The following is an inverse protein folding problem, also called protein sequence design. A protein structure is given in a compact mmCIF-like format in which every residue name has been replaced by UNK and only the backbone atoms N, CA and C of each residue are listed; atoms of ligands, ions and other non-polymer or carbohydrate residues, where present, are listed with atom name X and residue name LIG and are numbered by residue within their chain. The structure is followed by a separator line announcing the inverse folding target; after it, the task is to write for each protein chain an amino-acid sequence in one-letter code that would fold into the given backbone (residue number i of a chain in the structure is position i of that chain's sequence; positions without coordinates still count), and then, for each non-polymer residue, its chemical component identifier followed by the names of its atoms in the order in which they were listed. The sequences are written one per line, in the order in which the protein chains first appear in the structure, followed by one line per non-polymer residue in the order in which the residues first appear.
data_IF_608394662111
#
_entry.id   IF_608394662111
#
_cell.length_a   1.000
_cell.length_b   1.000
_cell.length_c   1.000
_cell.angle_alpha   90.00
_cell.angle_beta   90.00
_cell.angle_gamma   90.00
#
_symmetry.space_group_name_H-M   'P 1'
#
loop_
_entity.id
_entity.type
_entity.pdbx_description
1 polymer ?
#
# COMPACT_ATOMS: atom_id res chain seq x y z
N UNK A 1 13.47 -10.64 26.13
CA UNK A 1 13.83 -12.06 25.49
C UNK A 1 12.23 -11.97 25.53
N UNK A 2 11.82 -12.11 24.02
CA UNK A 2 10.65 -13.28 23.16
C UNK A 2 10.24 -14.37 23.37
N UNK A 3 9.85 -14.93 23.76
CA UNK A 3 9.55 -16.42 23.46
C UNK A 3 9.19 -16.55 22.48
N UNK A 4 9.48 -17.87 21.59
CA UNK A 4 9.26 -18.47 20.79
C UNK A 4 7.77 -19.44 20.99
N UNK A 5 7.67 -18.70 21.67
CA UNK A 5 5.34 -19.76 21.99
C UNK A 5 4.58 -18.65 22.52
N UNK A 6 5.04 -17.25 22.90
CA UNK A 6 4.12 -16.19 22.90
C UNK A 6 3.00 -16.14 21.51
N UNK A 7 1.82 -16.33 21.86
CA UNK A 7 1.11 -16.24 20.58
C UNK A 7 0.74 -14.64 19.79
N UNK A 8 1.20 -15.17 18.83
CA UNK A 8 2.08 -13.82 18.50
C UNK A 8 0.57 -12.89 17.97
N UNK A 9 0.09 -11.83 18.81
CA UNK A 9 -1.46 -10.93 19.17
C UNK A 9 -1.80 -10.92 17.53
N UNK A 10 -3.42 -11.83 17.80
CA UNK A 10 -3.73 -11.81 16.62
C UNK A 10 -3.73 -10.48 15.42
N UNK A 11 -3.17 -10.68 14.43
CA UNK A 11 -2.93 -9.35 14.05
C UNK A 11 -4.85 -8.91 13.54
N UNK A 12 -4.79 -7.59 14.20
CA UNK A 12 -5.99 -7.03 13.21
C UNK A 12 -5.74 -5.82 12.50
N UNK A 13 -5.82 -5.96 11.27
CA UNK A 13 -5.56 -5.45 10.39
C UNK A 13 -5.76 -3.90 10.21
N UNK A 14 -7.15 -3.63 10.73
CA UNK A 14 -7.82 -2.40 10.92
C UNK A 14 -7.15 -1.81 12.28
N UNK A 15 -6.27 -2.29 13.14
CA UNK A 15 -5.74 -1.54 13.85
C UNK A 15 -4.34 -1.31 13.76
N UNK A 16 -3.64 -2.42 12.63
CA UNK A 16 -2.54 -1.25 12.32
C UNK A 16 -2.70 -0.95 11.26
N UNK A 17 -3.69 -0.74 10.55
CA UNK A 17 -4.12 0.54 9.83
C UNK A 17 -4.46 1.67 10.38
N UNK A 18 -4.90 1.60 11.64
CA UNK A 18 -5.50 3.25 12.42
C UNK A 18 -4.38 3.29 12.80
N UNK A 19 -3.04 2.94 13.65
CA UNK A 19 -2.01 3.20 14.03
C UNK A 19 -1.04 3.48 13.02
N UNK A 20 -0.78 3.19 11.85
CA UNK A 20 0.10 3.69 10.88
C UNK A 20 -0.94 4.88 10.22
N UNK A 21 -1.80 4.94 10.59
CA UNK A 21 -2.30 6.23 9.84
C UNK A 21 -1.91 7.69 11.00
N UNK A 22 -1.98 7.17 12.33
CA UNK A 22 -1.30 8.21 13.50
C UNK A 22 0.09 8.45 12.90
N UNK A 23 0.82 7.86 12.35
CA UNK A 23 2.53 8.01 12.09
C UNK A 23 2.58 8.72 10.81
N UNK A 24 1.33 8.81 9.63
CA UNK A 24 1.25 9.22 8.33
C UNK A 24 1.14 10.64 8.76
N UNK A 25 1.76 11.34 9.12
CA UNK A 25 2.20 13.12 8.90
C UNK A 25 2.01 13.88 7.87
N UNK A 26 2.13 13.17 7.08
CA UNK A 26 2.52 13.96 5.32
C UNK A 26 0.62 13.29 4.70
N UNK A 27 -0.01 14.44 4.21
CA UNK A 27 -1.00 13.66 3.15
C UNK A 27 -0.68 12.93 2.08
N UNK A 28 0.65 12.75 1.52
CA UNK A 28 1.31 12.07 0.99
C UNK A 28 1.24 10.68 1.39
N UNK A 29 1.95 10.51 2.62
CA UNK A 29 1.57 8.81 3.38
C UNK A 29 0.42 8.65 3.60
N UNK A 30 -0.45 9.95 4.20
CA UNK A 30 -2.02 9.16 4.29
C UNK A 30 -2.79 8.35 3.24
N UNK A 31 -2.15 8.98 2.26
CA UNK A 31 -2.65 8.19 0.06
C UNK A 31 -2.21 7.10 0.23
N UNK A 32 -1.03 6.76 0.56
CA UNK A 32 -0.13 5.81 0.38
C UNK A 32 -0.57 4.35 1.29
N UNK A 33 -0.39 4.84 2.01
CA UNK A 33 -0.77 4.13 3.43
C UNK A 33 -1.79 2.61 3.05
N UNK A 34 -3.07 3.10 2.91
CA UNK A 34 -3.80 1.62 2.67
C UNK A 34 -3.53 0.77 1.38
N UNK A 35 -2.76 1.88 0.52
CA UNK A 35 -1.89 0.84 -0.82
C UNK A 35 -1.12 -0.34 -0.46
N UNK A 36 -0.29 0.18 0.70
CA UNK A 36 0.95 -0.49 1.38
C UNK A 36 -0.21 -1.66 2.24
N UNK A 37 -0.86 -1.09 2.94
CA UNK A 37 -1.76 -2.12 3.82
C UNK A 37 -2.24 -3.54 3.08
N UNK A 38 -3.38 -2.98 1.51
CA UNK A 38 -3.69 -3.87 0.93
C UNK A 38 -2.86 -4.85 -0.03
N UNK A 39 -1.43 -4.28 0.01
CA UNK A 39 -0.47 -5.10 -0.62
C UNK A 39 -0.06 -6.11 0.35
N UNK A 40 0.04 -5.35 1.31
CA UNK A 40 0.58 -6.56 2.80
C UNK A 40 -0.50 -7.77 3.20
N UNK A 41 -1.91 -6.97 3.15
CA UNK A 41 -2.96 -8.14 3.16
C UNK A 41 -3.02 -9.08 2.28
N UNK A 42 -3.07 -9.34 1.42
CA UNK A 42 -3.12 -9.86 -0.11
C UNK A 42 -1.58 -10.78 0.03
N UNK A 43 -0.71 -10.57 0.50
CA UNK A 43 0.26 -11.20 0.60
C UNK A 43 0.55 -11.99 2.00
N UNK A 44 -0.13 -11.84 2.82
CA UNK A 44 -0.01 -12.15 3.72
C UNK A 44 -0.42 -14.04 4.39
N UNK A 45 -1.29 -14.12 3.35
CA UNK A 45 -1.55 -15.98 3.21
C UNK A 45 -0.70 -16.72 2.62
N UNK A 46 0.66 -16.15 2.34
CA UNK A 46 1.52 -16.35 1.72
C UNK A 46 3.23 -16.51 2.28
N UNK A 47 3.20 -15.77 3.57
CA UNK A 47 4.22 -15.56 4.49
C UNK A 47 4.08 -16.22 5.83
N UNK A 48 5.13 -16.57 6.41
CA UNK A 48 5.08 -16.58 7.61
C UNK A 48 4.59 -15.34 8.52
N UNK A 49 4.40 -15.98 9.67
CA UNK A 49 3.83 -14.95 10.55
C UNK A 49 4.86 -13.90 10.51
N UNK A 50 6.06 -14.34 10.96
CA UNK A 50 7.56 -13.56 11.19
C UNK A 50 7.45 -12.55 9.73
N UNK A 51 6.86 -13.06 9.03
CA UNK A 51 7.30 -12.80 7.32
C UNK A 51 6.42 -11.55 7.32
N UNK A 52 5.00 -12.00 8.14
CA UNK A 52 3.63 -10.57 7.97
C UNK A 52 4.45 -9.39 8.95
N UNK A 53 4.82 -9.60 9.71
CA UNK A 53 5.55 -8.68 11.36
C UNK A 53 6.28 -8.04 10.78
N UNK A 54 7.04 -8.40 9.70
CA UNK A 54 8.58 -8.08 8.62
C UNK A 54 7.31 -6.99 7.74
N UNK A 55 6.67 -6.98 6.79
CA UNK A 55 6.06 -6.61 6.26
C UNK A 55 5.57 -4.84 7.10
N UNK A 56 4.93 -5.37 7.98
CA UNK A 56 4.34 -4.28 9.05
C UNK A 56 5.38 -3.31 9.15
N UNK A 57 6.47 -3.88 9.72
CA UNK A 57 7.83 -2.94 9.85
C UNK A 57 7.83 -2.02 9.25
N UNK A 58 8.27 -2.53 7.90
CA UNK A 58 8.63 -2.04 6.63
C UNK A 58 7.76 -0.62 6.63
N UNK A 59 5.94 -0.88 6.83
CA UNK A 59 5.12 -0.29 6.56
C UNK A 59 5.10 0.97 7.57
N UNK A 60 5.55 1.11 8.72
CA UNK A 60 5.43 1.72 9.82
C UNK A 60 6.95 2.48 9.54
N UNK A 61 8.34 1.99 8.93
CA UNK A 61 9.48 2.42 8.62
C UNK A 61 9.32 3.33 7.99
N UNK A 62 8.56 3.25 6.90
CA UNK A 62 8.19 4.09 5.86
C UNK A 62 7.09 5.39 6.40
N UNK A 63 6.21 5.22 7.51
CA UNK A 63 5.18 6.03 7.97
C UNK A 63 6.25 7.02 8.82
N UNK A 64 7.20 6.98 9.47
CA UNK A 64 8.28 7.02 10.47
C UNK A 64 9.42 8.11 9.90
N UNK A 65 9.66 7.75 8.06
CA UNK A 65 10.59 8.23 7.51
C UNK A 65 10.36 9.67 7.19
N UNK A 66 11.52 10.12 7.47
CA UNK A 66 10.83 11.95 7.71
C UNK A 66 11.72 12.56 6.24
N UNK A 67 12.16 12.32 5.78
CA UNK A 67 12.51 11.92 3.80
C UNK A 67 12.09 11.42 3.22
N UNK A 68 10.90 10.95 3.21
CA UNK A 68 10.05 10.06 2.66
C UNK A 68 9.56 11.06 1.70
N UNK A 69 9.70 11.81 0.61
CA UNK A 69 9.24 12.64 -1.13
C UNK A 69 8.85 11.72 -1.39
N UNK A 70 7.81 11.34 -1.64
CA UNK A 70 7.22 10.04 -3.03
C UNK A 70 7.00 11.33 -3.32
N UNK A 71 7.92 11.08 -4.67
CA UNK A 71 7.67 12.16 -6.32
C UNK A 71 6.49 11.73 -6.80
N UNK A 72 5.67 13.11 -6.43
CA UNK A 72 4.76 13.22 -7.39
C UNK A 72 4.66 13.21 -8.85
N UNK A 73 4.71 11.96 -9.43
CA UNK A 73 4.56 11.41 -11.03
C UNK A 73 3.63 10.14 -11.31
N UNK A 74 3.17 9.53 -10.01
CA UNK A 74 2.00 8.44 -10.44
C UNK A 74 0.14 8.81 -10.39
N UNK A 75 0.37 10.02 -9.95
CA UNK A 75 -1.14 10.81 -10.62
C UNK A 75 -1.28 10.48 -12.10
N UNK A 76 -1.17 9.96 -12.35
CA UNK A 76 -1.20 10.07 -14.28
C UNK A 76 -1.47 9.03 -14.51
N UNK A 77 -1.36 8.22 -14.27
CA UNK A 77 -1.43 6.30 -14.33
C UNK A 77 -3.02 6.23 -14.46
N UNK A 78 -3.94 6.49 -13.05
CA UNK A 78 -5.28 6.18 -13.34
C UNK A 78 -6.08 6.64 -14.37
N UNK A 79 -5.64 7.89 -14.73
CA UNK A 79 -6.42 8.52 -16.14
C UNK A 79 -5.90 8.21 -17.38
N UNK A 80 -5.01 7.28 -16.73
CA UNK A 80 -4.46 6.61 -18.90
C UNK A 80 -5.79 6.25 -18.96
N UNK A 81 -6.60 4.93 -18.33
CA UNK A 81 -7.41 4.51 -18.79
C UNK A 81 -8.87 5.11 -19.11
N UNK A 82 -9.52 6.56 -19.08
CA UNK A 82 -10.14 7.60 -19.39
C UNK A 82 -10.43 8.24 -20.84
N UNK A 83 -8.98 7.99 -21.22
CA UNK A 83 -8.63 8.89 -22.31
C UNK A 83 -8.58 8.02 -23.30
N UNK A 84 -9.31 7.17 -23.66
CA UNK A 84 -9.20 6.25 -24.94
C UNK A 84 -10.77 6.90 -25.87
N UNK A 85 -10.83 8.04 -25.79
CA UNK A 85 -12.00 8.14 -27.38
C UNK A 85 -11.31 8.25 -28.49
N UNK A 86 -10.77 6.73 -29.15
CA UNK A 86 -10.02 6.69 -30.12
C UNK A 86 -11.37 6.26 -31.04
N UNK A 87 -11.76 7.38 -31.86
CA UNK A 87 -12.52 6.96 -32.80
C UNK A 87 -12.30 5.35 -33.27
N UNK A 88 -14.12 4.86 -33.92
CA UNK A 88 -13.47 3.45 -34.48
C UNK A 88 -12.83 3.95 -35.68
N UNK A 89 -11.86 3.04 -36.86
CA UNK A 89 -11.35 3.12 -37.78
C UNK A 89 -12.50 3.02 -38.60
N UNK A 90 -12.53 3.90 -40.00
CA UNK A 90 -13.43 3.89 -40.99
C UNK A 90 -13.02 2.55 -41.55
N UNK A 91 -14.07 2.16 -42.15
CA UNK A 91 -14.09 1.24 -43.37
C UNK A 91 -13.14 2.13 -44.86
N UNK A 92 -12.29 1.45 -45.67
CA UNK A 92 -12.43 2.31 -46.71
C UNK A 92 -13.41 1.93 -47.42
N UNK A 93 -14.26 2.97 -48.30
CA UNK A 93 -14.90 2.96 -49.04
C UNK A 93 -14.58 2.20 -50.53
N UNK A 94 -15.87 1.75 -51.35
CA UNK A 94 -16.26 1.16 -52.31
C UNK A 94 -15.91 1.04 -53.96
#
# INVERSE_FOLDING_TARGET
MFSSNDPIPTLRWGEAEALFMKMATTSAKRRMLPLLMEGARKQAPFLTPSGVMRELAYIAAAMLDVNFAPTQSDSGVWEASSSSSASPPQPPGS
#
